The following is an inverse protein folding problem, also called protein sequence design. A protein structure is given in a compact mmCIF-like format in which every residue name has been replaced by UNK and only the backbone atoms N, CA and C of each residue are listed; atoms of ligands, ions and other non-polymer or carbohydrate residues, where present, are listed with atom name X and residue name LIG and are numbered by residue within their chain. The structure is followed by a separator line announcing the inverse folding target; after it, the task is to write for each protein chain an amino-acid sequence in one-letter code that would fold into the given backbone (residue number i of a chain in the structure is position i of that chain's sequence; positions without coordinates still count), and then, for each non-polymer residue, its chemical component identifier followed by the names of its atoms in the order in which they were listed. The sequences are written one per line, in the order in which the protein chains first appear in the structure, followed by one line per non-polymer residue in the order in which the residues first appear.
data_IF_861559329931
#
_entry.id   IF_861559329931
#
_cell.length_a   1.000
_cell.length_b   1.000
_cell.length_c   1.000
_cell.angle_alpha   90.00
_cell.angle_beta   90.00
_cell.angle_gamma   90.00
#
_symmetry.space_group_name_H-M   'P 1'
#
loop_
_entity.id
_entity.type
_entity.pdbx_description
1 polymer ?
#
# COMPACT_ATOMS: atom_id res chain seq x y z
N UNK A 1 -10.46 23.06 -9.92
CA UNK A 1 -9.29 22.30 -9.52
C UNK A 1 -9.49 21.20 -10.62
N UNK A 2 -8.30 21.05 -11.27
CA UNK A 2 -8.47 20.02 -12.20
C UNK A 2 -7.62 18.80 -11.08
N UNK A 3 -8.02 18.19 -10.95
CA UNK A 3 -8.18 17.11 -9.77
C UNK A 3 -6.99 15.66 -10.62
N UNK A 4 -5.89 15.62 -10.09
CA UNK A 4 -5.05 14.90 -11.49
C UNK A 4 -5.40 13.49 -10.49
N UNK A 5 -5.85 12.29 -10.80
CA UNK A 5 -6.14 11.14 -10.65
C UNK A 5 -4.51 10.56 -11.26
N UNK A 6 -4.13 10.19 -10.19
CA UNK A 6 -2.92 9.01 -10.43
C UNK A 6 -3.02 7.67 -10.42
N UNK A 7 -3.35 6.96 -11.19
CA UNK A 7 -3.90 5.24 -11.51
C UNK A 7 -3.07 4.39 -11.08
N UNK A 8 -2.47 4.35 -9.93
CA UNK A 8 -1.99 3.53 -9.63
C UNK A 8 -1.67 1.80 -9.46
N UNK A 9 -3.07 1.64 -9.97
CA UNK A 9 -3.19 0.15 -10.36
C UNK A 9 -3.02 -0.82 -11.14
N UNK A 10 -2.40 -2.03 -10.05
CA UNK A 10 -0.96 -2.69 -11.21
C UNK A 10 -0.08 -2.07 -11.30
N UNK A 11 0.54 -1.42 -10.37
CA UNK A 11 1.83 -1.13 -9.89
C UNK A 11 2.81 -1.94 -9.01
N UNK A 12 3.97 -2.58 -9.23
CA UNK A 12 4.68 -3.17 -8.78
C UNK A 12 4.81 -2.36 -7.25
N UNK A 13 4.75 -2.99 -6.21
CA UNK A 13 4.99 -2.38 -4.75
C UNK A 13 6.27 -3.09 -4.24
N UNK A 14 7.35 -2.10 -3.91
CA UNK A 14 8.72 -2.62 -3.75
C UNK A 14 9.14 -1.95 -2.06
N UNK A 15 9.38 -2.37 -1.00
CA UNK A 15 9.89 -2.42 -0.13
C UNK A 15 11.28 -1.78 0.12
N UNK A 16 12.32 -1.29 0.80
CA UNK A 16 13.25 -1.09 0.88
C UNK A 16 14.07 -2.31 1.56
N UNK A 17 13.91 -3.27 1.39
CA UNK A 17 14.55 -4.97 1.46
C UNK A 17 13.90 -5.91 0.39
N UNK A 18 13.05 -5.94 -0.27
CA UNK A 18 12.53 -6.24 -1.61
C UNK A 18 11.02 -6.11 -1.72
N UNK A 19 10.84 -6.64 -2.71
CA UNK A 19 9.45 -6.59 -3.61
C UNK A 19 8.34 -7.32 -2.14
N UNK A 20 7.22 -6.48 -2.39
CA UNK A 20 6.01 -6.93 -1.40
C UNK A 20 5.13 -7.47 -2.24
N UNK A 21 4.38 -6.90 -3.45
CA UNK A 21 3.22 -7.27 -4.06
C UNK A 21 3.04 -6.28 -5.20
N UNK A 22 1.68 -5.59 -5.40
CA UNK A 22 1.08 -4.94 -6.59
C UNK A 22 0.12 -3.88 -5.68
N UNK A 23 -0.72 -3.18 -6.39
CA UNK A 23 -1.48 -2.21 -5.65
C UNK A 23 -2.84 -2.69 -6.77
N UNK A 24 -3.85 -3.67 -5.80
CA UNK A 24 -5.12 -4.06 -6.35
C UNK A 24 -6.22 -3.27 -7.33
N UNK A 25 -6.51 -2.68 -6.09
CA UNK A 25 -7.64 -1.45 -6.73
C UNK A 25 -7.63 -0.02 -5.40
N UNK A 26 -8.01 1.74 -6.30
CA UNK A 26 -8.01 2.00 -6.11
C UNK A 26 -8.41 2.71 -4.36
N UNK A 27 -7.94 3.35 -4.07
CA UNK A 27 -8.70 4.36 -2.84
C UNK A 27 -7.18 5.53 -2.84
N UNK A 28 -7.38 6.03 -3.55
CA UNK A 28 -7.09 7.63 -3.58
C UNK A 28 -8.19 8.56 -3.48
N UNK A 29 -8.93 8.46 -2.35
CA UNK A 29 -9.47 9.48 -2.18
C UNK A 29 -8.41 11.05 -1.34
N UNK A 30 -8.98 12.32 -2.30
CA UNK A 30 -7.97 12.95 -2.18
C UNK A 30 -8.09 13.90 -0.64
N UNK A 31 -8.48 13.27 0.49
CA UNK A 31 -8.76 14.10 1.64
C UNK A 31 -7.95 12.64 2.49
N UNK A 32 -7.86 11.53 1.99
CA UNK A 32 -7.41 9.93 2.63
C UNK A 32 -6.58 9.81 1.75
N UNK A 33 -5.13 9.93 2.18
CA UNK A 33 -3.93 9.46 1.17
C UNK A 33 -3.79 8.45 1.53
N UNK A 34 -4.01 7.20 1.26
CA UNK A 34 -3.59 5.60 1.60
C UNK A 34 -4.12 5.23 0.15
N UNK A 35 -2.91 4.03 0.17
CA UNK A 35 -3.00 3.06 -1.10
C UNK A 35 -3.04 1.97 -0.47
N UNK A 36 -4.19 0.77 -1.53
CA UNK A 36 -4.32 -0.77 -1.18
C UNK A 36 -3.24 -1.23 -2.20
N UNK A 37 -2.50 -1.98 -1.13
CA UNK A 37 -1.22 -2.47 -2.06
C UNK A 37 -1.48 -4.20 -1.04
N UNK A 38 -1.69 -5.31 -2.35
CA UNK A 38 -2.32 -6.48 -2.23
C UNK A 38 -0.97 -6.92 -2.52
N UNK A 39 -0.15 -7.74 -0.98
CA UNK A 39 0.93 -8.64 -1.08
C UNK A 39 1.24 -9.42 -1.46
N UNK A 40 -0.34 -10.25 -1.76
CA UNK A 40 -0.31 -11.98 -2.44
C UNK A 40 0.01 -12.66 -1.28
N UNK A 41 0.98 -13.64 -1.93
CA UNK A 41 1.04 -14.84 -0.64
C UNK A 41 1.96 -14.52 0.54
N UNK A 42 2.89 -13.00 0.55
CA UNK A 42 3.66 -12.49 1.59
C UNK A 42 3.24 -12.50 2.41
N UNK A 43 2.01 -11.76 2.82
CA UNK A 43 1.04 -12.13 4.06
C UNK A 43 -0.24 -11.97 4.04
N UNK A 44 -0.46 -13.97 3.70
CA UNK A 44 -1.65 -14.53 3.52
C UNK A 44 -2.48 -13.68 2.19
N UNK A 45 -2.34 -13.40 1.73
CA UNK A 45 -3.70 -12.39 -0.09
C UNK A 45 -4.22 -11.65 1.11
N UNK A 46 -3.30 -10.73 1.84
CA UNK A 46 -3.90 -9.74 2.32
C UNK A 46 -3.64 -8.31 1.64
N UNK A 47 -4.31 -7.27 2.04
CA UNK A 47 -4.41 -6.34 1.47
C UNK A 47 -3.60 -5.15 2.53
N UNK A 48 -3.11 -4.38 2.37
CA UNK A 48 -2.47 -3.16 3.34
C UNK A 48 -2.50 -1.94 2.88
N UNK A 49 -3.15 -1.56 3.85
CA UNK A 49 -3.08 0.31 3.37
C UNK A 49 -2.02 1.04 3.43
N UNK A 50 -1.44 1.30 2.78
CA UNK A 50 0.15 2.12 2.78
C UNK A 50 -0.07 3.90 2.66
N UNK A 51 0.06 4.69 3.66
CA UNK A 51 0.05 6.12 3.76
C UNK A 51 1.19 6.09 2.29
N UNK A 52 0.56 7.59 1.48
CA UNK A 52 1.58 7.74 0.67
C UNK A 52 2.54 8.93 1.46
N UNK A 53 3.23 9.21 2.42
CA UNK A 53 3.95 9.27 3.52
C UNK A 53 5.01 8.34 3.80
N UNK A 54 5.00 7.04 3.27
CA UNK A 54 5.30 6.13 2.92
C UNK A 54 6.07 5.73 1.41
N UNK A 55 5.71 6.52 0.76
CA UNK A 55 6.32 6.19 -0.69
C UNK A 55 7.74 6.91 -0.47
N UNK A 56 8.49 6.34 -1.20
CA UNK A 56 9.61 6.80 -1.14
C UNK A 56 9.69 8.18 -2.68
N UNK A 57 9.45 6.98 -4.13
CA UNK A 57 9.78 7.03 -4.98
C UNK A 57 8.30 6.50 -5.61
N UNK A 58 8.13 7.33 -6.55
CA UNK A 58 7.30 6.87 -7.99
C UNK A 58 7.95 6.61 -9.49
N UNK A 59 8.06 5.29 -9.63
CA UNK A 59 8.56 5.09 -11.13
C UNK A 59 7.43 4.93 -11.68
N UNK A 60 7.29 6.29 -12.49
CA UNK A 60 6.15 6.09 -13.56
C UNK A 60 6.32 5.23 -14.92
N UNK A 61 7.78 5.00 -15.47
CA UNK A 61 8.20 4.64 -16.65
C UNK A 61 8.20 3.05 -16.46
N UNK A 62 8.61 2.69 -15.11
CA UNK A 62 8.85 1.14 -15.16
C UNK A 62 7.43 0.80 -13.83
N UNK A 63 6.60 1.57 -13.75
CA UNK A 63 5.33 1.19 -13.04
C UNK A 63 5.73 0.71 -11.78
N UNK A 64 6.22 1.57 -11.20
CA UNK A 64 7.03 0.73 -9.42
C UNK A 64 6.86 1.69 -8.68
N UNK A 65 6.20 1.38 -7.45
CA UNK A 65 5.85 1.77 -6.19
C UNK A 65 7.35 1.70 -5.30
N UNK A 66 8.14 2.59 -5.21
CA UNK A 66 9.08 2.04 -3.80
C UNK A 66 8.40 2.83 -2.64
N UNK A 67 8.64 1.91 -1.79
CA UNK A 67 8.15 2.22 -0.10
C UNK A 67 9.61 2.35 0.70
N UNK A 68 9.74 4.17 1.17
CA UNK A 68 10.23 4.07 2.40
C UNK A 68 10.39 3.37 3.68
N UNK A 69 9.52 1.80 3.40
CA UNK A 69 9.25 1.11 4.80
C UNK A 69 9.72 -0.21 4.29
N UNK A 70 10.49 -1.24 5.37
CA UNK A 70 10.82 -2.47 5.38
C UNK A 70 9.51 -3.14 4.83
N UNK A 71 9.44 -4.39 4.60
CA UNK A 71 7.96 -5.71 4.64
C UNK A 71 8.01 -6.16 6.28
N UNK A 72 9.30 -6.11 6.83
CA UNK A 72 8.28 -6.06 8.59
C UNK A 72 7.77 -5.03 8.88
N UNK A 73 7.83 -3.61 8.66
CA UNK A 73 7.32 -2.41 9.39
C UNK A 73 5.92 -2.26 8.38
N UNK A 74 5.95 -2.95 7.38
CA UNK A 74 4.39 -3.46 6.35
C UNK A 74 3.60 -3.86 7.42
N UNK A 75 3.98 -5.47 7.46
CA UNK A 75 3.77 -6.03 8.45
C UNK A 75 2.94 -6.05 9.36
N UNK A 76 4.11 -4.61 10.08
CA UNK A 76 3.41 -3.81 11.41
C UNK A 76 2.12 -3.33 11.11
N UNK A 77 1.96 -2.31 10.20
CA UNK A 77 1.11 -1.55 9.37
C UNK A 77 -0.58 -2.79 9.28
N UNK A 78 -0.35 -3.35 9.01
CA UNK A 78 -1.21 -4.53 8.34
C UNK A 78 -1.87 -5.00 10.36
N UNK A 79 -0.74 -5.28 11.15
CA UNK A 79 -1.67 -5.63 12.22
C UNK A 79 -2.30 -4.20 13.42
N UNK A 80 -1.76 -3.05 12.72
CA UNK A 80 -3.01 -1.95 13.27
C UNK A 80 -3.81 -1.99 12.63
N UNK A 81 -3.52 -2.20 11.52
CA UNK A 81 -5.30 -2.17 10.66
C UNK A 81 -5.97 -3.06 10.78
N UNK A 82 -5.41 -4.32 11.47
CA UNK A 82 -6.70 -5.26 11.85
C UNK A 82 -7.32 -5.13 13.02
N UNK A 83 -6.35 -4.61 13.82
CA UNK A 83 -6.87 -3.92 15.38
C UNK A 83 -7.78 -2.81 14.95
N UNK A 84 -7.96 -2.40 14.47
CA UNK A 84 -9.01 -1.05 14.10
C UNK A 84 -9.93 -1.44 12.93
N UNK A 85 -9.86 -2.62 12.46
CA UNK A 85 -10.74 -3.33 11.64
C UNK A 85 -11.65 -4.14 11.72
N UNK A 86 -11.26 -5.38 12.63
CA UNK A 86 -11.73 -6.11 13.36
C UNK A 86 -12.18 -5.77 14.99
N UNK A 87 -13.03 -5.02 15.37
CA UNK A 87 -13.33 -4.67 16.73
C UNK A 87 -13.55 -6.38 16.75
N UNK A 88 -12.79 -6.45 18.10
CA UNK A 88 -13.00 -7.88 18.65
C UNK A 88 -14.43 -8.13 19.25
N UNK A 89 -15.06 -9.01 18.14
CA UNK A 89 -16.67 -8.90 18.26
C UNK A 89 -16.97 -9.99 19.46
N UNK A 90 -16.55 -10.27 20.82
CA UNK A 90 -17.36 -10.51 21.81
C UNK A 90 -16.43 -12.01 22.01
#
# INVERSE_FOLDING_TARGET
MAQRHVDLVGYRVDAVDGHVGRVDRHSVYLDERHILVDTGVWVFGKEISVPMSAVADLDEDGRTVRLDMTREQLKQLYRDQTAAYFPTGS
#
